data_IF_242029384164
#
_entry.id   IF_242029384164
#
_cell.length_a   1.000
_cell.length_b   1.000
_cell.length_c   1.000
_cell.angle_alpha   90.00
_cell.angle_beta   90.00
_cell.angle_gamma   90.00
#
_symmetry.space_group_name_H-M   'P 1'
#
loop_
_entity.id
_entity.type
_entity.pdbx_description
1 polymer ?
#
# COMPACT_ATOMS: atom_id res chain seq x y z
N UNK A 1 4.52 39.22 72.08
CA UNK A 1 4.92 38.45 70.52
C UNK A 1 4.42 37.20 70.07
N UNK A 2 4.32 37.33 68.54
CA UNK A 2 3.89 36.07 68.02
C UNK A 2 2.81 35.00 68.38
N UNK A 3 1.68 35.31 67.50
CA UNK A 3 1.24 34.90 66.31
C UNK A 3 0.98 33.52 66.05
N UNK A 4 0.33 32.83 66.33
CA UNK A 4 -0.24 32.56 64.79
C UNK A 4 -1.23 31.25 65.01
N UNK A 5 -2.76 31.18 64.99
CA UNK A 5 -3.93 30.62 64.62
C UNK A 5 -4.01 29.92 63.59
N UNK A 6 -3.67 28.61 63.66
CA UNK A 6 -3.11 27.66 62.21
C UNK A 6 -4.71 26.51 62.98
N UNK A 7 -5.73 26.05 62.52
CA UNK A 7 -5.88 25.24 61.24
C UNK A 7 -7.31 25.95 60.74
N UNK A 8 -7.05 26.23 59.23
CA UNK A 8 -8.10 26.49 59.15
C UNK A 8 -8.77 25.15 57.80
N UNK A 9 -10.04 24.72 58.30
CA UNK A 9 -11.03 23.92 57.50
C UNK A 9 -10.64 23.88 56.36
N UNK A 10 -10.17 23.14 55.28
CA UNK A 10 -10.49 23.00 53.73
C UNK A 10 -10.36 21.61 53.26
N UNK A 11 -11.77 21.26 53.57
CA UNK A 11 -12.22 20.27 52.75
C UNK A 11 -12.29 20.03 51.13
N UNK A 12 -11.06 20.01 50.60
CA UNK A 12 -11.19 19.88 49.03
C UNK A 12 -11.03 18.62 48.77
N UNK A 13 -12.35 18.06 48.41
CA UNK A 13 -12.61 16.99 47.73
C UNK A 13 -11.85 16.87 46.50
N UNK A 14 -10.89 16.30 46.64
CA UNK A 14 -9.98 16.14 45.49
C UNK A 14 -11.21 14.86 44.66
N UNK A 15 -11.87 15.02 43.69
CA UNK A 15 -12.13 14.65 42.74
C UNK A 15 -11.39 14.15 41.84
N UNK A 16 -11.15 12.98 41.83
CA UNK A 16 -10.17 11.86 41.14
C UNK A 16 -11.09 12.02 39.55
N UNK A 17 -10.34 12.81 39.25
CA UNK A 17 -10.79 12.46 37.85
C UNK A 17 -9.70 10.64 37.27
N UNK A 18 -10.53 9.72 37.48
CA UNK A 18 -10.18 8.73 36.19
C UNK A 18 -10.14 9.11 34.97
N UNK A 19 -8.95 9.47 34.35
CA UNK A 19 -9.07 9.34 33.37
C UNK A 19 -8.69 7.99 32.64
N UNK A 20 -9.94 7.14 32.57
CA UNK A 20 -10.14 5.78 31.91
C UNK A 20 -9.49 6.05 30.27
N UNK A 21 -8.12 6.15 30.64
CA UNK A 21 -7.42 6.42 29.03
C UNK A 21 -8.80 4.49 28.40
N UNK A 22 -8.88 5.30 27.82
CA UNK A 22 -9.51 4.57 26.65
C UNK A 22 -8.20 4.49 25.65
N UNK A 23 -7.91 3.44 26.05
CA UNK A 23 -6.62 2.53 24.88
C UNK A 23 -7.61 2.18 24.01
N UNK A 24 -8.34 2.75 23.15
CA UNK A 24 -8.60 2.80 21.54
C UNK A 24 -6.87 2.72 21.12
N UNK A 25 -6.78 1.02 20.68
CA UNK A 25 -5.27 1.05 20.62
C UNK A 25 -5.46 1.89 19.44
N UNK A 26 -4.51 2.49 19.05
CA UNK A 26 -3.79 3.43 18.17
C UNK A 26 -4.15 2.90 16.61
N UNK A 27 -5.18 3.31 16.17
CA UNK A 27 -5.70 3.04 14.87
C UNK A 27 -3.98 3.48 14.20
N UNK A 28 -3.40 2.28 13.60
CA UNK A 28 -2.65 1.75 12.89
C UNK A 28 -2.90 2.67 11.76
N UNK A 29 -2.04 3.52 10.82
CA UNK A 29 -2.59 3.82 9.38
C UNK A 29 -2.95 3.20 9.10
N UNK A 30 -4.34 3.60 7.27
CA UNK A 30 -4.93 2.85 6.51
C UNK A 30 -3.79 1.98 5.76
N UNK A 31 -2.10 1.92 5.86
CA UNK A 31 -1.28 1.05 5.28
C UNK A 31 -0.43 0.10 5.62
N UNK A 32 -1.90 -0.52 6.67
CA UNK A 32 -1.10 -1.65 7.62
C UNK A 32 -2.41 -3.12 7.38
N UNK A 33 -1.89 -3.41 5.98
CA UNK A 33 -2.93 -5.11 5.95
C UNK A 33 -2.03 -6.43 6.35
N UNK A 34 -2.87 -7.04 7.12
CA UNK A 34 -2.91 -8.36 7.71
C UNK A 34 -3.02 -9.09 6.20
N UNK A 35 -1.28 -9.87 6.17
CA UNK A 35 -1.24 -10.53 4.87
C UNK A 35 -1.26 -12.14 5.32
N UNK A 36 -1.33 -12.85 4.26
CA UNK A 36 -1.47 -14.50 4.70
C UNK A 36 0.28 -14.62 4.45
N UNK A 37 0.02 -16.04 4.16
CA UNK A 37 1.60 -16.48 3.96
C UNK A 37 2.57 -15.71 3.03
N UNK A 38 3.59 -15.18 3.25
CA UNK A 38 4.28 -14.71 2.45
C UNK A 38 5.40 -15.28 1.88
N UNK A 39 5.85 -14.41 0.82
CA UNK A 39 6.45 -15.47 -0.68
C UNK A 39 7.91 -14.10 -0.78
N UNK A 40 9.05 -14.91 -0.65
CA UNK A 40 9.87 -14.37 -0.28
C UNK A 40 10.74 -13.58 -2.16
N UNK A 41 9.82 -13.53 -2.96
CA UNK A 41 10.14 -13.09 -4.22
C UNK A 41 8.97 -12.81 -4.50
N UNK A 42 8.56 -11.90 -5.64
CA UNK A 42 7.45 -11.37 -6.69
C UNK A 42 7.73 -12.57 -7.44
N UNK A 43 6.09 -13.45 -7.95
CA UNK A 43 6.28 -14.03 -8.87
C UNK A 43 6.83 -13.43 -9.94
N UNK A 44 7.20 -14.97 -10.90
CA UNK A 44 7.54 -14.19 -12.69
C UNK A 44 6.87 -13.76 -13.52
N UNK A 45 5.42 -14.44 -13.35
CA UNK A 45 4.34 -14.36 -14.31
C UNK A 45 3.65 -12.23 -13.94
N UNK A 46 4.13 -12.49 -12.89
CA UNK A 46 4.41 -10.46 -12.43
C UNK A 46 5.33 -9.63 -12.81
N UNK A 47 6.30 -9.85 -13.32
CA UNK A 47 7.37 -9.41 -13.73
C UNK A 47 7.49 -8.96 -14.86
N UNK A 48 7.96 -7.65 -15.10
CA UNK A 48 8.38 -7.08 -16.90
C UNK A 48 7.29 -5.82 -16.81
N UNK A 49 7.46 -5.65 -18.19
CA UNK A 49 6.89 -4.45 -18.16
C UNK A 49 5.35 -4.32 -18.85
N UNK A 50 4.63 -2.99 -17.68
CA UNK A 50 2.98 -2.79 -18.12
C UNK A 50 2.90 -1.93 -18.13
N UNK A 51 1.92 -1.42 -19.17
CA UNK A 51 1.41 -0.42 -19.84
C UNK A 51 0.16 0.23 -19.32
N UNK A 52 -0.33 1.52 -19.47
CA UNK A 52 -1.63 1.82 -19.30
C UNK A 52 -1.63 3.76 -19.81
N UNK A 53 -2.92 3.92 -20.05
CA UNK A 53 -2.88 5.43 -20.39
C UNK A 53 -4.07 5.99 -18.91
N UNK A 54 -3.26 7.09 -18.07
CA UNK A 54 -3.93 8.04 -16.80
C UNK A 54 -3.88 9.13 -17.21
N UNK A 55 -5.29 9.35 -17.27
CA UNK A 55 -5.50 10.58 -17.38
C UNK A 55 -4.98 11.68 -19.04
N UNK A 56 -4.98 10.46 -20.17
CA UNK A 56 -4.71 10.90 -21.26
C UNK A 56 -3.35 10.46 -21.34
N UNK A 57 -1.83 10.60 -20.31
CA UNK A 57 -0.40 10.08 -20.46
C UNK A 57 -0.38 8.43 -20.40
N UNK A 58 0.60 8.74 -20.97
CA UNK A 58 1.15 7.41 -21.05
C UNK A 58 2.29 7.11 -19.68
N UNK A 59 1.87 5.63 -19.38
CA UNK A 59 2.38 5.23 -17.88
C UNK A 59 2.87 3.80 -18.48
N UNK A 60 3.96 3.67 -17.87
CA UNK A 60 5.59 2.71 -17.80
C UNK A 60 5.59 2.00 -16.61
N UNK A 61 4.56 1.00 -16.24
CA UNK A 61 5.11 0.29 -14.91
C UNK A 61 5.91 -1.15 -15.21
N UNK A 62 6.87 -0.89 -14.52
CA UNK A 62 7.84 -2.31 -14.39
C UNK A 62 8.31 -2.76 -13.17
N UNK A 63 8.03 -4.10 -13.21
CA UNK A 63 7.56 -4.94 -12.35
C UNK A 63 9.25 -5.92 -12.01
N UNK A 64 9.64 -6.16 -10.95
CA UNK A 64 11.24 -6.82 -11.12
C UNK A 64 11.81 -7.94 -9.90
N UNK A 65 12.63 -8.20 -9.58
CA UNK A 65 12.78 -9.09 -8.45
C UNK A 65 13.16 -8.15 -7.19
N UNK A 66 13.10 -7.13 -7.41
CA UNK A 66 13.40 -6.14 -6.49
C UNK A 66 13.02 -5.23 -6.62
N UNK A 67 11.98 -4.30 -7.01
CA UNK A 67 11.16 -2.87 -7.40
C UNK A 67 10.12 -3.03 -8.03
N UNK A 68 9.42 -2.23 -8.11
CA UNK A 68 8.22 -1.85 -8.85
C UNK A 68 8.41 -0.34 -9.30
N UNK A 69 8.89 0.34 -10.48
CA UNK A 69 9.33 0.88 -11.01
C UNK A 69 7.94 1.94 -11.94
N UNK A 70 7.15 3.14 -11.27
CA UNK A 70 6.51 3.98 -12.21
C UNK A 70 6.79 5.18 -13.54
N UNK A 71 7.44 5.12 -14.87
CA UNK A 71 7.11 6.33 -15.57
C UNK A 71 6.11 6.62 -15.96
N UNK A 72 5.98 8.03 -15.60
CA UNK A 72 4.30 8.89 -15.39
C UNK A 72 4.84 9.83 -16.17
N UNK A 73 4.35 10.89 -17.19
CA UNK A 73 4.64 12.39 -17.78
C UNK A 73 6.22 12.40 -17.78
N UNK A 74 6.98 11.91 -18.21
CA UNK A 74 8.56 11.58 -18.52
C UNK A 74 8.56 11.33 -17.26
N UNK A 75 8.37 11.68 -15.89
CA UNK A 75 9.42 10.90 -14.70
C UNK A 75 9.21 9.72 -14.14
N UNK A 76 10.40 9.46 -13.68
CA UNK A 76 10.13 8.06 -13.43
C UNK A 76 10.50 8.10 -11.61
N UNK A 77 9.05 7.34 -11.36
CA UNK A 77 9.10 6.68 -9.38
C UNK A 77 9.43 5.43 -9.03
N UNK A 78 9.34 5.24 -8.05
CA UNK A 78 9.77 3.94 -7.53
C UNK A 78 8.71 3.91 -6.27
N UNK A 79 8.13 2.96 -6.95
CA UNK A 79 6.48 2.85 -5.87
C UNK A 79 6.51 1.77 -5.01
N UNK A 80 7.87 0.74 -5.16
CA UNK A 80 8.46 -0.22 -4.25
C UNK A 80 9.56 -0.97 -4.34
N UNK A 81 10.56 -0.89 -3.55
CA UNK A 81 11.78 -1.19 -3.52
C UNK A 81 12.07 -2.46 -1.91
N UNK A 82 12.71 -3.37 -2.19
CA UNK A 82 13.49 -3.53 -0.80
C UNK A 82 14.45 -2.75 -0.64
N UNK A 83 14.50 -2.87 0.89
CA UNK A 83 16.03 -1.91 0.98
C UNK A 83 16.24 -2.40 2.85
N UNK A 84 16.13 -3.79 2.82
CA UNK A 84 16.58 -4.96 3.87
C UNK A 84 18.06 -5.00 3.88
N UNK A 85 18.19 -5.05 4.91
CA UNK A 85 19.59 -5.91 5.18
C UNK A 85 20.01 -7.08 5.25
N UNK A 86 20.18 -7.86 4.47
CA UNK A 86 20.26 -9.37 4.40
C UNK A 86 19.39 -9.83 3.15
N UNK A 87 18.44 -8.76 2.96
CA UNK A 87 17.29 -9.56 1.89
C UNK A 87 17.01 -8.31 0.89
N UNK A 88 17.46 -8.67 -0.16
CA UNK A 88 17.39 -7.69 -1.01
C UNK A 88 15.93 -7.74 -2.45
N UNK A 89 14.97 -8.96 -2.14
CA UNK A 89 13.98 -9.32 -3.35
C UNK A 89 13.11 -8.37 -2.62
N UNK A 90 11.78 -8.42 -3.93
CA UNK A 90 10.56 -8.00 -3.17
C UNK A 90 9.73 -8.96 -2.45
N UNK A 91 9.72 -9.24 -1.15
CA UNK A 91 8.26 -10.02 -0.71
C UNK A 91 7.36 -9.44 -1.33
N UNK A 92 6.22 -10.38 -1.47
CA UNK A 92 4.87 -10.63 -1.85
C UNK A 92 3.96 -11.54 -1.34
N UNK A 93 2.61 -11.11 -0.91
CA UNK A 93 1.79 -11.42 0.00
C UNK A 93 0.10 -11.22 -0.47
N UNK A 94 -0.64 -12.15 -0.03
CA UNK A 94 -1.88 -11.94 -0.37
C UNK A 94 -2.85 -10.65 0.98
N UNK A 95 -3.46 -9.80 0.38
CA UNK A 95 -4.02 -9.22 2.08
C UNK A 95 -5.24 -9.79 2.36
N UNK A 96 -5.23 -10.13 3.84
CA UNK A 96 -6.32 -11.07 3.98
C UNK A 96 -7.65 -10.31 3.65
N UNK A 97 -8.83 -11.03 3.72
CA UNK A 97 -10.00 -10.74 3.31
C UNK A 97 -9.98 -10.00 2.01
N UNK A 98 -8.98 -10.01 1.31
CA UNK A 98 -9.47 -9.68 -0.51
C UNK A 98 -8.49 -10.52 -1.25
N UNK A 99 -8.92 -10.11 -2.28
CA UNK A 99 -7.95 -10.25 -3.29
C UNK A 99 -7.12 -9.77 -4.25
N UNK A 100 -6.43 -9.14 -3.71
CA UNK A 100 -5.76 -8.30 -3.58
C UNK A 100 -4.66 -8.45 -2.70
N UNK A 101 -2.77 -7.87 -3.63
CA UNK A 101 -1.92 -8.50 -2.92
C UNK A 101 -0.38 -7.40 -2.53
N UNK A 102 0.23 -7.22 -1.42
CA UNK A 102 0.72 -6.05 -1.64
C UNK A 102 2.58 -6.53 -2.02
N UNK A 103 3.30 -5.57 -2.43
CA UNK A 103 4.40 -5.83 -2.58
C UNK A 103 4.93 -5.21 -1.19
N UNK A 104 6.20 -5.74 -1.33
CA UNK A 104 7.57 -5.80 -0.10
C UNK A 104 6.82 -6.01 1.06
N UNK A 105 5.97 -7.18 0.95
CA UNK A 105 5.19 -7.95 2.48
C UNK A 105 5.96 -8.02 3.80
N UNK A 106 7.49 -7.86 3.85
CA UNK A 106 8.05 -7.95 4.65
C UNK A 106 8.84 -6.57 5.63
N UNK A 107 8.01 -5.69 4.55
CA UNK A 107 8.72 -3.88 5.10
C UNK A 107 7.75 -3.69 6.71
N UNK A 108 8.89 -3.46 7.53
CA UNK A 108 8.23 -3.00 8.87
C UNK A 108 7.70 -1.53 9.23
N UNK A 109 8.39 -0.63 8.30
CA UNK A 109 8.43 0.68 8.46
C UNK A 109 8.01 1.23 6.98
N UNK A 110 7.93 2.83 6.62
CA UNK A 110 7.34 3.58 5.36
C UNK A 110 6.99 3.03 4.37
N UNK A 111 5.69 1.71 3.96
CA UNK A 111 5.06 1.61 3.19
C UNK A 111 4.41 2.71 2.36
N UNK A 112 4.88 3.26 1.18
CA UNK A 112 3.79 3.85 0.46
C UNK A 112 2.85 2.55 -0.24
N UNK A 113 1.94 3.21 0.71
CA UNK A 113 0.07 2.64 0.00
C UNK A 113 -0.12 2.46 -1.23
N UNK A 114 -0.14 1.57 -1.69
CA UNK A 114 -1.30 0.54 -2.79
C UNK A 114 -1.84 0.30 -1.95
N UNK A 115 -3.05 0.42 -2.76
CA UNK A 115 -4.32 -0.74 -2.37
C UNK A 115 -4.76 -1.81 -2.13
N UNK A 116 -3.65 -2.40 -2.75
CA UNK A 116 -2.90 -4.03 -3.29
C UNK A 116 -3.18 -3.95 -4.68
N UNK A 117 -2.64 -5.08 -4.95
CA UNK A 117 -2.50 -5.44 -6.95
C UNK A 117 -3.50 -6.71 -7.18
N UNK A 118 -3.85 -7.08 -8.22
CA UNK A 118 -4.55 -8.20 -8.67
C UNK A 118 -4.21 -8.68 -10.28
N UNK A 119 -3.52 -9.63 -10.82
CA UNK A 119 -3.88 -9.95 -11.38
C UNK A 119 -5.43 -9.86 -11.91
N UNK A 120 -6.21 -9.68 -12.83
CA UNK A 120 -7.16 -10.02 -13.97
C UNK A 120 -7.29 -10.37 -15.15
N UNK A 121 -7.95 -9.97 -15.91
CA UNK A 121 -8.84 -10.25 -16.83
C UNK A 121 -9.10 -9.38 -17.77
N UNK A 122 -9.36 -9.05 -18.89
CA UNK A 122 -9.87 -7.67 -19.48
C UNK A 122 -10.12 -8.89 -21.14
N UNK A 123 -11.96 -8.91 -21.41
CA UNK A 123 -11.98 -8.58 -22.84
C UNK A 123 -11.46 -7.79 -23.61
N UNK A 124 -10.54 -7.70 -24.67
CA UNK A 124 -10.09 -6.93 -25.53
C UNK A 124 -10.78 -7.39 -26.93
N UNK A 125 -10.93 -6.69 -27.74
CA UNK A 125 -11.52 -7.66 -28.92
C UNK A 125 -11.75 -9.08 -29.15
N UNK A 126 -12.92 -9.33 -28.06
CA UNK A 126 -13.43 -10.83 -28.31
C UNK A 126 -11.91 -11.89 -27.72
N UNK A 127 -10.53 -10.84 -27.09
CA UNK A 127 -9.55 -11.50 -26.79
C UNK A 127 -9.63 -11.66 -24.99
N UNK A 128 -9.09 -12.41 -23.95
CA UNK A 128 -9.28 -12.28 -22.87
C UNK A 128 -7.65 -12.22 -22.72
N UNK A 129 -7.70 -11.23 -22.20
CA UNK A 129 -6.17 -10.74 -21.83
C UNK A 129 -5.89 -10.24 -20.57
N UNK A 130 -4.47 -10.76 -20.02
CA UNK A 130 -4.20 -10.68 -18.29
C UNK A 130 -3.99 -9.56 -18.44
N UNK A 131 -4.47 -8.90 -17.24
CA UNK A 131 -3.60 -7.55 -16.91
C UNK A 131 -3.46 -7.26 -15.40
N UNK A 132 -2.33 -6.72 -15.00
CA UNK A 132 -1.97 -6.22 -13.74
C UNK A 132 -3.02 -5.32 -13.11
N UNK A 133 -3.79 -5.62 -12.03
CA UNK A 133 -4.79 -3.94 -11.57
C UNK A 133 -4.10 -3.57 -10.91
N UNK A 134 -3.36 -1.93 -10.67
CA UNK A 134 -3.09 -1.34 -9.72
C UNK A 134 -4.24 -0.42 -8.63
N UNK A 135 -4.52 -1.09 -7.72
CA UNK A 135 -5.76 -0.58 -6.58
C UNK A 135 -5.19 0.98 -6.26
N UNK A 136 -5.92 2.41 -6.48
CA UNK A 136 -5.15 3.71 -6.08
C UNK A 136 -6.59 3.81 -4.84
N UNK A 137 -6.49 4.79 -4.15
CA UNK A 137 -7.21 4.99 -2.81
C UNK A 137 -8.49 5.58 -3.42
N UNK A 138 -9.90 4.61 -2.79
CA UNK A 138 -11.06 4.68 -2.94
C UNK A 138 -11.82 3.24 -3.66
N UNK A 139 -12.66 3.67 -4.88
CA UNK A 139 -12.58 2.10 -5.63
C UNK A 139 -12.54 1.92 -6.38
N UNK A 140 -11.54 3.13 -7.14
CA UNK A 140 -10.54 3.47 -8.01
C UNK A 140 -9.59 1.96 -8.23
N UNK A 141 -9.00 1.99 -9.75
CA UNK A 141 -7.67 1.14 -10.38
C UNK A 141 -7.79 1.39 -11.69
N UNK A 142 -6.48 1.08 -11.69
CA UNK A 142 -6.03 0.85 -13.34
C UNK A 142 -5.21 -0.36 -13.34
N UNK A 143 -6.14 -0.61 -15.05
CA UNK A 143 -5.54 -1.86 -15.38
C UNK A 143 -4.21 -1.70 -16.30
N UNK A 144 -3.27 -2.24 -16.33
CA UNK A 144 -1.91 -2.74 -16.48
C UNK A 144 -1.81 -3.70 -17.65
N UNK A 145 -1.36 -3.18 -18.86
CA UNK A 145 -1.58 -4.44 -19.98
C UNK A 145 -0.27 -5.09 -19.96
N UNK A 146 0.15 -5.66 -20.85
CA UNK A 146 1.49 -6.05 -21.42
C UNK A 146 1.72 -5.33 -22.93
N UNK A 147 2.78 -5.20 -23.03
CA UNK A 147 3.22 -4.61 -24.44
C UNK A 147 3.13 -5.90 -25.35
N UNK A 148 2.14 -5.77 -26.13
CA UNK A 148 1.35 -4.64 -26.38
C UNK A 148 -0.02 -5.83 -27.25
N UNK A 149 -1.18 -5.01 -26.10
CA UNK A 149 -2.70 -4.67 -27.18
C UNK A 149 -2.18 -4.20 -27.95
N UNK A 150 -1.48 -4.35 -29.02
CA UNK A 150 -1.48 -3.84 -30.47
C UNK A 150 -2.64 -4.66 -31.31
N UNK A 151 -4.03 -4.32 -31.26
CA UNK A 151 -4.73 -3.95 -32.76
C UNK A 151 -4.74 -3.15 -33.56
N UNK A 152 -3.84 -2.20 -33.71
CA UNK A 152 -3.82 -1.56 -34.45
C UNK A 152 -4.13 -1.67 -36.31
N UNK A 153 -5.03 -1.64 -36.40
CA UNK A 153 -6.03 -1.05 -37.95
C UNK A 153 -5.52 0.00 -38.14
N UNK A 154 -4.96 0.26 -39.14
CA UNK A 154 -5.46 1.36 -39.80
C UNK A 154 -5.81 0.96 -40.98
N UNK A 155 -6.82 1.70 -41.28
CA UNK A 155 -7.93 1.93 -43.01
C UNK A 155 -7.25 2.13 -43.71
#
# INVERSE_FOLDING_TARGET
>A
MNRLSKLLVSAVACLSFMIVTNHQSVHAADTYYKVGKIHSTTPTSWRGNWYSYVNGKFCLTQVNKYSVTQKYDGKKHTLFKSSWKGYRKLAFAKINGTNRYTFNALAKKAYQSDKGWRVSHRTVESQRVNVLRDYSGGTSYVDLFRSPVYKSYSK
#
